data_IF_834946292600
#
_entry.id   IF_834946292600
#
_cell.length_a   1.000
_cell.length_b   1.000
_cell.length_c   1.000
_cell.angle_alpha   90.00
_cell.angle_beta   90.00
_cell.angle_gamma   90.00
#
_symmetry.space_group_name_H-M   'P 1'
#
loop_
_entity.id
_entity.type
_entity.pdbx_description
1 polymer ?
#
# COMPACT_ATOMS: atom_id res chain seq x y z
N UNK A 1 16.50 3.20 6.92
CA UNK A 1 16.73 1.97 7.90
C UNK A 1 18.14 2.62 8.77
N UNK A 2 17.71 3.34 10.12
CA UNK A 2 18.89 3.19 10.67
C UNK A 2 19.65 1.70 11.28
N UNK A 3 21.08 1.79 11.66
CA UNK A 3 21.38 0.74 11.91
C UNK A 3 20.83 0.03 13.35
N UNK A 4 20.27 0.83 14.07
CA UNK A 4 19.42 0.33 15.57
C UNK A 4 17.83 0.36 14.90
N UNK A 5 17.82 0.73 14.01
CA UNK A 5 16.09 0.03 13.58
C UNK A 5 16.08 -1.12 12.56
N UNK A 6 17.66 -1.51 12.11
CA UNK A 6 17.95 -3.07 11.48
C UNK A 6 17.62 -4.44 12.96
N UNK A 7 18.52 -3.83 13.73
CA UNK A 7 18.53 -4.59 15.06
C UNK A 7 16.97 -5.32 15.92
N UNK A 8 16.34 -3.78 16.51
CA UNK A 8 15.01 -3.80 16.30
C UNK A 8 14.27 -4.97 15.33
N UNK A 9 13.87 -4.70 13.97
CA UNK A 9 13.32 -5.42 13.02
C UNK A 9 14.07 -7.08 13.39
N UNK A 10 15.04 -6.96 13.29
CA UNK A 10 16.18 -8.76 13.47
C UNK A 10 15.35 -9.10 14.55
N UNK A 11 15.21 -8.72 15.96
CA UNK A 11 14.53 -9.21 17.14
C UNK A 11 12.84 -9.39 17.12
N UNK A 12 12.63 -8.77 16.12
CA UNK A 12 11.09 -9.15 16.09
C UNK A 12 10.79 -9.47 14.63
N UNK A 13 11.69 -9.87 14.12
CA UNK A 13 11.27 -10.13 12.86
C UNK A 13 10.25 -11.86 12.77
N UNK A 14 10.41 -12.68 13.97
CA UNK A 14 9.23 -13.83 14.06
C UNK A 14 8.07 -13.33 14.22
N UNK A 15 8.12 -12.08 14.99
CA UNK A 15 6.27 -11.76 15.22
C UNK A 15 5.83 -11.47 13.62
N UNK A 16 6.93 -10.76 13.07
CA UNK A 16 6.42 -10.10 11.91
C UNK A 16 5.58 -11.26 11.04
N UNK A 17 6.71 -12.32 10.90
CA UNK A 17 6.73 -13.42 10.18
C UNK A 17 4.88 -14.25 10.71
N UNK A 18 4.72 -14.51 11.78
CA UNK A 18 3.43 -14.91 12.02
C UNK A 18 2.42 -13.94 11.71
N UNK A 19 2.59 -12.59 11.49
CA UNK A 19 1.78 -11.79 11.50
C UNK A 19 1.29 -11.67 9.93
N UNK A 20 2.52 -11.67 9.40
CA UNK A 20 2.03 -12.30 7.72
C UNK A 20 1.93 -13.11 7.52
N UNK A 21 2.17 -14.19 8.14
CA UNK A 21 1.00 -15.70 7.81
C UNK A 21 -0.45 -15.32 8.09
N UNK A 22 -0.66 -14.54 9.20
CA UNK A 22 -2.07 -14.31 9.91
C UNK A 22 -2.58 -13.24 8.41
N UNK A 23 -1.76 -12.41 8.12
CA UNK A 23 -2.63 -11.28 6.78
C UNK A 23 -2.99 -12.62 5.63
N UNK A 24 -2.19 -13.23 5.27
CA UNK A 24 -2.12 -14.16 4.12
C UNK A 24 -3.32 -14.94 4.10
N UNK A 25 -3.35 -15.98 5.23
CA UNK A 25 -4.49 -16.36 6.01
C UNK A 25 -6.16 -15.54 5.43
N UNK A 26 -5.54 -14.30 5.81
CA UNK A 26 -7.30 -13.86 5.19
C UNK A 26 -6.83 -13.06 3.99
N UNK A 27 -6.20 -13.52 3.17
CA UNK A 27 -6.35 -13.66 1.66
C UNK A 27 -5.16 -12.27 0.90
N UNK A 28 -4.46 -11.77 2.36
CA UNK A 28 -3.76 -10.43 1.95
C UNK A 28 -2.39 -10.87 1.56
N UNK A 29 -1.97 -11.89 0.60
CA UNK A 29 -0.88 -12.53 0.30
C UNK A 29 0.22 -11.34 -0.24
N UNK A 30 0.04 -10.47 -1.02
CA UNK A 30 1.21 -9.21 -1.64
C UNK A 30 1.63 -9.04 -0.25
N UNK A 31 1.27 -8.60 1.20
CA UNK A 31 2.21 -8.45 2.38
C UNK A 31 3.32 -8.99 2.65
N UNK A 32 4.38 -8.26 3.06
CA UNK A 32 5.86 -8.58 3.52
C UNK A 32 5.43 -8.11 5.10
N UNK A 33 6.84 -8.56 5.63
CA UNK A 33 6.67 -8.14 6.72
C UNK A 33 7.38 -6.83 6.70
N UNK A 34 8.27 -6.20 5.80
CA UNK A 34 8.72 -5.06 5.65
C UNK A 34 7.73 -3.97 5.23
N UNK A 35 6.41 -4.25 4.95
CA UNK A 35 5.34 -3.54 4.82
C UNK A 35 4.66 -3.64 5.97
N UNK A 36 4.87 -4.25 6.73
CA UNK A 36 3.68 -4.55 8.20
C UNK A 36 4.54 -3.31 9.28
N UNK A 37 6.09 -3.36 8.85
CA UNK A 37 7.05 -2.51 9.70
C UNK A 37 6.62 -1.72 9.88
N UNK A 38 6.59 -1.19 8.02
CA UNK A 38 6.49 0.37 7.55
C UNK A 38 5.35 0.84 8.20
N UNK A 39 3.86 -0.01 7.92
CA UNK A 39 2.74 0.36 8.76
C UNK A 39 3.09 1.04 10.42
N UNK A 40 3.67 0.21 10.90
CA UNK A 40 4.02 0.66 12.29
C UNK A 40 4.52 1.72 12.48
N UNK A 41 6.28 1.55 12.19
CA UNK A 41 6.60 3.00 11.83
C UNK A 41 6.10 4.30 11.24
N UNK A 42 5.24 4.29 10.26
CA UNK A 42 4.83 5.86 9.82
C UNK A 42 3.90 5.91 10.49
N UNK A 43 2.66 5.02 10.79
CA UNK A 43 1.37 5.17 11.68
C UNK A 43 0.96 5.08 13.06
N UNK A 44 1.61 4.13 13.56
CA UNK A 44 1.36 3.57 15.37
C UNK A 44 2.45 4.08 15.91
N UNK A 45 3.54 4.17 15.30
CA UNK A 45 4.61 4.68 16.07
C UNK A 45 5.34 6.35 15.68
N UNK A 46 4.46 7.31 14.65
CA UNK A 46 5.00 8.14 14.01
C UNK A 46 5.03 9.28 15.45
N UNK A 47 4.73 9.54 16.01
CA UNK A 47 4.97 10.26 17.36
C UNK A 47 5.64 9.92 18.77
N UNK A 48 6.52 8.34 18.40
CA UNK A 48 6.88 7.78 19.59
C UNK A 48 8.17 8.00 19.30
N UNK A 49 9.64 7.83 20.23
CA UNK A 49 11.07 7.56 19.89
C UNK A 49 10.97 5.97 19.81
N UNK A 50 11.56 5.09 18.84
CA UNK A 50 11.80 3.98 18.60
C UNK A 50 12.77 3.40 19.45
N UNK A 51 13.62 4.43 20.14
CA UNK A 51 14.73 3.65 20.95
C UNK A 51 14.17 3.72 22.47
N UNK A 52 13.00 4.73 22.69
CA UNK A 52 12.39 4.87 23.89
C UNK A 52 11.63 3.06 24.06
N UNK A 53 11.57 2.40 23.34
CA UNK A 53 10.19 1.18 23.22
C UNK A 53 10.83 0.42 23.69
N UNK A 54 9.86 -0.57 24.33
CA UNK A 54 10.44 -1.91 24.90
C UNK A 54 9.76 -2.77 23.78
N UNK A 55 10.65 -3.98 23.56
CA UNK A 55 10.20 -4.77 23.26
C UNK A 55 9.50 -5.49 22.85
N UNK A 56 9.01 -5.46 24.30
CA UNK A 56 7.44 -6.70 24.21
C UNK A 56 6.37 -5.38 23.68
N UNK A 57 6.45 -4.05 23.83
CA UNK A 57 5.80 -2.95 23.18
C UNK A 57 5.34 -3.04 21.91
N UNK A 58 6.41 -3.46 21.40
CA UNK A 58 7.21 -3.96 19.97
C UNK A 58 6.35 -4.70 19.27
N UNK A 59 6.34 -6.08 20.52
CA UNK A 59 5.47 -7.29 20.00
C UNK A 59 3.96 -6.73 20.37
N UNK A 60 3.93 -7.13 21.22
CA UNK A 60 2.51 -6.53 21.32
C UNK A 60 1.67 -5.65 20.48
N UNK A 61 2.46 -4.57 20.11
CA UNK A 61 1.75 -3.82 18.79
C UNK A 61 1.85 -4.04 17.42
N UNK A 62 2.77 -5.39 16.92
CA UNK A 62 2.81 -5.94 15.69
C UNK A 62 1.69 -6.91 15.61
N UNK A 63 1.25 -7.97 17.29
CA UNK A 63 0.26 -9.07 17.00
C UNK A 63 -1.23 -8.09 17.47
N UNK A 64 -0.88 -6.91 17.63
CA UNK A 64 -2.75 -6.69 17.73
C UNK A 64 -2.97 -5.69 16.53
N UNK A 65 -1.93 -5.62 15.50
CA UNK A 65 -2.64 -5.04 13.96
C UNK A 65 -2.81 -6.32 13.58
N UNK A 66 -4.20 -5.19 12.83
CA UNK A 66 -5.30 -6.16 12.38
C UNK A 66 -5.04 -5.81 10.59
N UNK A 67 -5.55 -6.86 10.25
CA UNK A 67 -5.26 -6.97 8.57
C UNK A 67 -6.05 -5.50 7.76
N UNK A 68 -7.38 -5.23 8.70
CA UNK A 68 -8.13 -4.26 8.03
C UNK A 68 -7.66 -2.43 8.63
N UNK A 69 -6.73 -2.64 9.49
CA UNK A 69 -6.37 -1.33 9.87
C UNK A 69 -5.41 -1.16 9.49
N UNK A 70 -4.19 -2.18 8.98
CA UNK A 70 -3.62 -2.02 7.55
C UNK A 70 -3.78 -1.92 6.30
N UNK A 71 -5.13 -2.37 5.70
CA UNK A 71 -5.35 -2.06 4.61
C UNK A 71 -6.06 -0.20 4.50
N UNK A 72 -6.86 -0.41 5.24
CA UNK A 72 -7.38 1.93 5.43
C UNK A 72 -5.98 2.23 5.54
N UNK A 73 -4.63 2.25 5.56
CA UNK A 73 -3.62 3.14 6.11
C UNK A 73 -2.88 3.38 4.28
N UNK A 74 -2.53 1.58 3.72
CA UNK A 74 -2.09 1.37 2.60
C UNK A 74 -2.90 1.99 1.60
N UNK A 75 -4.27 2.02 1.32
CA UNK A 75 -5.21 2.21 0.60
C UNK A 75 -5.29 3.50 0.12
N UNK A 76 -5.06 4.61 1.23
CA UNK A 76 -4.89 5.92 1.95
C UNK A 76 -3.60 6.50 0.96
N UNK A 77 -2.31 5.85 1.74
CA UNK A 77 -1.54 6.20 0.63
C UNK A 77 -1.45 6.12 -0.82
N UNK A 78 -1.90 4.93 -1.04
CA UNK A 78 -1.78 4.37 -2.67
C UNK A 78 -2.72 5.46 -3.22
N UNK A 79 -3.54 6.25 -3.00
CA UNK A 79 -4.69 6.82 -3.40
C UNK A 79 -3.97 7.84 -3.27
N UNK A 80 -2.83 8.56 -2.57
CA UNK A 80 -2.05 9.85 -2.86
C UNK A 80 -1.01 9.73 -3.41
N UNK A 81 -0.45 8.69 -3.69
CA UNK A 81 0.95 8.72 -4.76
C UNK A 81 -0.10 8.26 -6.26
N UNK A 82 -0.65 7.87 -6.14
CA UNK A 82 -1.27 7.55 -7.62
C UNK A 82 -2.17 8.85 -7.97
N UNK A 83 -2.51 10.22 -6.89
CA UNK A 83 -3.31 10.98 -7.31
C UNK A 83 -1.94 11.96 -8.04
N UNK A 84 -0.96 11.99 -7.05
CA UNK A 84 0.40 12.53 -7.37
C UNK A 84 1.10 11.95 -8.60
N UNK A 85 1.06 10.65 -9.24
CA UNK A 85 1.52 10.39 -10.27
C UNK A 85 0.81 10.36 -11.26
N UNK A 86 -1.28 11.18 -10.58
CA UNK A 86 -2.08 11.55 -12.34
C UNK A 86 -1.97 12.66 -12.09
N UNK A 87 -1.49 13.55 -11.52
CA UNK A 87 -1.25 15.11 -12.07
C UNK A 87 0.25 15.02 -12.89
N UNK A 88 1.06 14.64 -12.36
CA UNK A 88 2.42 14.04 -13.44
C UNK A 88 2.23 13.53 -15.27
N UNK A 89 0.99 12.70 -14.86
CA UNK A 89 0.59 12.17 -16.62
C UNK A 89 -0.82 12.51 -16.90
N UNK A 90 -0.98 13.50 -16.64
CA UNK A 90 -2.37 14.58 -17.31
C UNK A 90 -1.65 14.37 -19.25
N UNK A 91 -1.25 14.76 -20.19
CA UNK A 91 -0.96 14.21 -21.34
C UNK A 91 -1.07 13.06 -21.79
N UNK A 92 -0.60 12.36 -21.12
CA UNK A 92 -0.37 10.87 -21.83
C UNK A 92 -1.94 10.67 -21.76
N UNK A 93 -2.60 10.86 -20.74
CA UNK A 93 -3.69 10.21 -20.34
C UNK A 93 -4.85 11.07 -21.11
N UNK A 94 -4.88 11.71 -21.48
CA UNK A 94 -5.54 12.41 -22.34
C UNK A 94 -5.54 12.36 -24.26
N UNK A 95 -4.14 11.58 -24.04
CA UNK A 95 -3.96 10.93 -25.51
C UNK A 95 -4.69 10.03 -25.56
N UNK A 96 -4.51 9.16 -24.55
CA UNK A 96 -5.45 7.77 -24.54
C UNK A 96 -6.81 8.04 -24.90
N UNK A 97 -7.53 8.61 -23.78
CA UNK A 97 -8.89 9.02 -23.87
C UNK A 97 -9.38 9.85 -25.46
N UNK A 98 -8.41 10.49 -26.53
CA UNK A 98 -8.99 10.66 -27.59
C UNK A 98 -8.69 9.70 -28.46
N UNK A 99 -8.01 8.83 -28.43
CA UNK A 99 -7.82 7.59 -29.42
C UNK A 99 -8.59 6.67 -28.82
N UNK A 100 -9.88 6.79 -28.32
CA UNK A 100 -10.99 5.93 -27.75
C UNK A 100 -12.23 6.61 -28.47
N UNK A 101 -12.32 7.57 -28.92
CA UNK A 101 -12.83 8.36 -29.25
C UNK A 101 -13.41 8.53 -30.88
N UNK A 102 -12.33 8.05 -31.34
CA UNK A 102 -12.16 8.09 -32.89
C UNK A 102 -12.51 6.83 -33.37
N UNK A 103 -13.14 5.43 -32.47
CA UNK A 103 -13.66 4.72 -32.75
C UNK A 103 -15.51 4.47 -32.49
N UNK A 104 -16.27 5.29 -32.13
CA UNK A 104 -17.46 5.46 -32.11
C UNK A 104 -17.68 6.40 -33.39
N UNK A 105 -17.14 7.23 -33.86
CA UNK A 105 -18.03 7.95 -35.24
C UNK A 105 -17.80 6.81 -36.42
N UNK A 106 -17.11 5.74 -36.80
CA UNK A 106 -17.54 4.82 -37.65
C UNK A 106 -18.01 4.13 -38.28
N UNK A 107 -18.80 3.61 -37.18
CA UNK A 107 -19.87 2.67 -37.09
C UNK A 107 -21.40 2.72 -37.66
N UNK A 108 -21.92 4.39 -37.51
CA UNK A 108 -22.65 5.31 -38.13
C UNK A 108 -23.15 5.37 -39.29
N UNK A 109 -22.18 6.07 -39.98
CA UNK A 109 -21.77 5.80 -41.48
C UNK A 109 -22.33 4.70 -42.66
N UNK A 110 -21.89 3.28 -42.18
CA UNK A 110 -21.94 2.65 -42.48
C UNK A 110 -23.35 1.53 -42.77
N UNK A 111 -24.39 1.97 -42.01
CA UNK A 111 -25.34 0.93 -41.92
C UNK A 111 -26.55 2.28 -42.72
N UNK A 112 -26.62 2.88 -43.55
CA UNK A 112 -27.58 3.45 -44.23
C UNK A 112 -27.77 3.11 -45.62
N UNK A 113 -27.05 2.80 -46.31
CA UNK A 113 -26.96 1.96 -47.64
C UNK A 113 -27.76 0.57 -47.70
N UNK A 114 -29.20 0.66 -47.69
CA UNK A 114 -30.29 -0.65 -48.01
C UNK A 114 -31.27 0.21 -49.15
#
# INVERSE_FOLDING_TARGET
MSSYEAEIYENVLPALESKKQEFHLYQYTTVSEKDIWNYLVKKKWRKKNLADMRLYEIVNDIMETSPAAYMTHTQIEEFRTANWFSELNKEELDVLLQSSKSQEDQEEENGKSI
#
